data_IF_507681540110
#
_entry.id   IF_507681540110
#
_cell.length_a   1.000
_cell.length_b   1.000
_cell.length_c   1.000
_cell.angle_alpha   90.00
_cell.angle_beta   90.00
_cell.angle_gamma   90.00
#
_symmetry.space_group_name_H-M   'P 1'
#
loop_
_entity.id
_entity.type
_entity.pdbx_description
1 polymer ?
#
# COMPACT_ATOMS: atom_id res chain seq x y z
N UNK A 1 15.87 3.98 -4.58
CA UNK A 1 16.61 3.92 -5.99
C UNK A 1 16.07 4.31 -7.05
N UNK A 2 17.39 5.01 -7.88
CA UNK A 2 17.18 5.98 -8.94
C UNK A 2 16.13 5.21 -10.34
N UNK A 3 15.27 6.13 -11.04
CA UNK A 3 14.41 6.22 -11.61
C UNK A 3 15.60 5.18 -12.84
N UNK A 4 16.25 5.37 -13.42
CA UNK A 4 17.70 5.07 -14.48
C UNK A 4 18.01 3.52 -14.08
N UNK A 5 18.05 3.53 -13.12
CA UNK A 5 18.04 2.11 -11.99
C UNK A 5 17.20 1.41 -12.59
N UNK A 6 15.86 1.96 -11.82
CA UNK A 6 14.75 0.88 -12.14
C UNK A 6 14.47 0.49 -13.47
N UNK A 7 14.65 1.67 -14.46
CA UNK A 7 14.41 1.29 -16.20
C UNK A 7 15.62 0.19 -16.53
N UNK A 8 16.36 -0.18 -16.01
CA UNK A 8 17.66 -0.84 -16.45
C UNK A 8 17.45 -2.15 -15.73
N UNK A 9 16.61 -2.32 -15.00
CA UNK A 9 16.39 -3.34 -14.09
C UNK A 9 16.33 -4.41 -14.87
N UNK A 10 16.66 -6.28 -15.13
CA UNK A 10 15.79 -7.19 -15.30
C UNK A 10 14.22 -7.17 -15.85
N UNK A 11 13.55 -7.86 -16.46
CA UNK A 11 12.25 -8.31 -16.28
C UNK A 11 11.84 -8.31 -14.77
N UNK A 12 12.55 -9.62 -14.44
CA UNK A 12 12.01 -10.36 -13.01
C UNK A 12 12.31 -9.70 -11.95
N UNK A 13 13.69 -9.03 -11.66
CA UNK A 13 14.19 -7.77 -10.84
C UNK A 13 12.82 -6.73 -10.54
N UNK A 14 12.39 -6.05 -11.92
CA UNK A 14 11.36 -5.00 -11.89
C UNK A 14 10.45 -6.19 -11.28
N UNK A 15 9.80 -6.88 -11.68
CA UNK A 15 8.51 -7.90 -11.37
C UNK A 15 8.91 -7.41 -9.51
N UNK A 16 9.76 -8.01 -8.96
CA UNK A 16 10.29 -8.29 -8.06
C UNK A 16 9.91 -6.44 -7.08
N UNK A 17 10.23 -5.72 -7.58
CA UNK A 17 10.39 -4.25 -6.63
C UNK A 17 8.76 -3.87 -6.98
N UNK A 18 7.83 -3.70 -8.21
CA UNK A 18 6.62 -3.22 -8.54
C UNK A 18 5.57 -4.33 -7.98
N UNK A 19 6.08 -5.48 -7.46
CA UNK A 19 5.34 -6.13 -6.56
C UNK A 19 5.39 -6.41 -5.43
N UNK A 20 6.23 -5.65 -4.79
CA UNK A 20 6.42 -4.47 -3.52
C UNK A 20 5.04 -3.46 -3.42
N UNK A 21 4.72 -2.58 -4.53
CA UNK A 21 3.86 -1.71 -4.54
C UNK A 21 2.92 -2.51 -4.32
N UNK A 22 2.46 -3.02 -5.11
CA UNK A 22 0.81 -4.07 -5.26
C UNK A 22 1.17 -5.41 -5.73
N UNK A 23 0.78 -6.24 -5.00
CA UNK A 23 1.17 -7.66 -5.75
C UNK A 23 -0.66 -8.23 -6.55
N UNK A 24 -0.83 -7.02 -7.69
CA UNK A 24 -1.52 -7.40 -8.75
C UNK A 24 -1.12 -7.68 -9.54
N UNK A 25 -1.09 -9.31 -10.30
CA UNK A 25 -0.18 -9.21 -11.30
C UNK A 25 -0.17 -8.79 -13.03
N UNK A 26 -1.62 -8.67 -13.17
CA UNK A 26 -1.58 -7.75 -14.54
C UNK A 26 -1.24 -6.61 -14.45
N UNK A 27 -1.39 -6.01 -13.08
CA UNK A 27 -0.86 -4.52 -13.00
C UNK A 27 0.69 -4.42 -13.15
N UNK A 28 1.41 -5.44 -12.34
CA UNK A 28 2.70 -5.31 -12.24
C UNK A 28 3.40 -5.61 -13.67
N UNK A 29 3.23 -6.45 -14.25
CA UNK A 29 3.36 -7.05 -15.77
C UNK A 29 3.35 -5.89 -15.95
N UNK A 30 2.42 -5.24 -16.35
CA UNK A 30 1.75 -3.93 -17.65
C UNK A 30 2.90 -2.91 -17.28
N UNK A 31 2.87 -2.22 -15.59
CA UNK A 31 3.63 -1.51 -15.17
C UNK A 31 5.37 -2.08 -15.68
N UNK A 32 5.80 -2.90 -15.05
CA UNK A 32 7.11 -3.85 -15.44
C UNK A 32 7.40 -3.27 -17.10
N UNK A 33 6.33 -3.73 -18.12
CA UNK A 33 6.68 -3.78 -19.66
C UNK A 33 6.57 -2.69 -20.22
N UNK A 34 5.82 -1.13 -19.88
CA UNK A 34 5.79 0.01 -20.07
C UNK A 34 7.39 0.38 -19.92
N UNK A 35 8.12 -0.11 -19.10
CA UNK A 35 9.89 0.21 -19.18
C UNK A 35 10.40 0.79 -20.68
N UNK A 36 11.05 2.02 -20.98
CA UNK A 36 11.61 3.41 -20.13
C UNK A 36 10.73 3.98 -19.57
N UNK A 37 10.78 4.73 -18.20
CA UNK A 37 9.99 5.51 -17.84
C UNK A 37 11.24 6.98 -18.13
N UNK A 38 10.06 8.39 -18.63
CA UNK A 38 10.70 9.59 -18.67
C UNK A 38 10.71 9.91 -17.56
N UNK A 39 10.18 10.01 -16.33
CA UNK A 39 10.16 10.53 -15.12
C UNK A 39 9.23 9.80 -14.07
N UNK A 40 9.29 9.97 -12.73
CA UNK A 40 8.62 9.33 -11.61
C UNK A 40 7.19 9.36 -12.12
N UNK A 41 7.06 11.05 -12.31
CA UNK A 41 5.52 11.35 -12.54
C UNK A 41 4.91 10.85 -13.59
N UNK A 42 5.57 10.63 -14.69
CA UNK A 42 4.93 9.59 -15.61
C UNK A 42 4.69 8.11 -15.58
N UNK A 43 6.19 7.58 -14.81
CA UNK A 43 5.79 6.27 -13.98
C UNK A 43 4.29 6.39 -12.83
N UNK A 44 4.15 7.41 -11.82
CA UNK A 44 3.26 7.09 -11.16
C UNK A 44 1.83 7.37 -12.04
N UNK A 45 1.48 8.51 -12.86
CA UNK A 45 0.38 8.23 -13.92
C UNK A 45 0.11 7.15 -14.20
N UNK A 46 0.87 6.59 -15.02
CA UNK A 46 0.66 5.14 -15.94
C UNK A 46 0.43 3.80 -14.90
N UNK A 47 0.46 3.93 -14.01
CA UNK A 47 0.48 2.88 -12.57
C UNK A 47 -0.62 3.30 -11.95
N UNK A 48 -1.28 4.70 -12.04
CA UNK A 48 -2.59 4.96 -11.30
C UNK A 48 -3.45 5.06 -12.20
N UNK A 49 -3.41 5.25 -13.54
CA UNK A 49 -4.40 4.87 -14.59
C UNK A 49 -4.78 3.46 -14.35
N UNK A 50 -3.95 2.64 -14.31
CA UNK A 50 -3.61 0.93 -14.30
C UNK A 50 -4.64 0.75 -12.99
N UNK A 51 -4.49 1.04 -12.02
CA UNK A 51 -5.03 1.02 -10.48
C UNK A 51 -6.31 1.34 -10.83
N UNK A 52 -6.55 2.27 -11.66
CA UNK A 52 -8.07 2.83 -11.47
C UNK A 52 -9.00 1.96 -12.20
N UNK A 53 -8.97 0.61 -12.56
CA UNK A 53 -9.66 0.09 -13.26
C UNK A 53 -9.42 -1.78 -12.79
N UNK A 54 -8.71 -1.57 -11.54
CA UNK A 54 -8.68 -2.72 -10.70
C UNK A 54 -10.11 -3.19 -10.15
N UNK A 55 -10.42 -4.52 -10.25
CA UNK A 55 -11.01 -4.92 -10.42
C UNK A 55 -11.34 -5.72 -8.96
N UNK A 56 -12.42 -6.39 -8.41
CA UNK A 56 -12.76 -6.53 -6.96
C UNK A 56 -11.24 -7.74 -6.91
N UNK A 57 -11.63 -8.94 -7.93
CA UNK A 57 -10.21 -9.83 -7.86
C UNK A 57 -9.06 -9.37 -7.76
N UNK A 58 -8.60 -8.24 -7.98
CA UNK A 58 -6.84 -7.74 -8.17
C UNK A 58 -7.12 -7.65 -6.94
N UNK A 59 -8.21 -6.83 -6.13
CA UNK A 59 -8.20 -6.26 -4.86
C UNK A 59 -7.95 -7.79 -3.81
N UNK A 60 -9.03 -8.61 -3.59
CA UNK A 60 -8.76 -9.63 -2.41
C UNK A 60 -7.78 -10.80 -3.39
N UNK A 61 -7.15 -10.69 -4.41
CA UNK A 61 -5.46 -11.39 -4.59
C UNK A 61 -4.38 -10.45 -3.89
N UNK A 62 -4.51 -8.94 -3.86
CA UNK A 62 -3.57 -8.11 -3.27
C UNK A 62 -3.57 -7.98 -1.84
N UNK A 63 -4.79 -8.22 -0.91
CA UNK A 63 -4.93 -8.20 0.52
C UNK A 63 -5.25 -10.08 0.83
N UNK A 64 -4.48 -10.51 0.37
CA UNK A 64 -4.17 -11.93 0.66
C UNK A 64 -2.80 -12.44 1.56
N UNK A 65 -2.16 -10.91 1.17
CA UNK A 65 -0.60 -10.99 1.71
C UNK A 65 -0.68 -9.86 2.69
N UNK A 66 -1.60 -9.18 2.99
CA UNK A 66 -1.70 -7.64 3.53
C UNK A 66 -1.83 -7.63 5.22
N UNK A 67 -1.06 -6.98 5.63
CA UNK A 67 -1.03 -7.00 7.51
C UNK A 67 -1.76 -6.75 7.44
N UNK A 68 -3.28 -6.95 8.62
CA UNK A 68 -4.18 -6.22 9.35
C UNK A 68 -3.53 -4.89 10.30
N UNK A 69 -3.87 -3.67 9.88
CA UNK A 69 -3.63 -2.33 10.82
C UNK A 69 -3.54 -3.21 12.23
N UNK A 70 -2.52 -2.36 12.83
CA UNK A 70 -2.39 -2.76 14.13
C UNK A 70 -2.16 -4.18 14.23
N UNK A 71 -1.73 -4.77 14.09
CA UNK A 71 -1.39 -6.64 13.85
C UNK A 71 0.59 -6.11 13.83
N UNK A 72 1.16 -6.81 14.80
CA UNK A 72 2.47 -7.04 14.78
C UNK A 72 2.74 -7.67 13.03
N UNK A 73 3.71 -7.26 12.19
CA UNK A 73 3.86 -7.40 11.23
C UNK A 73 5.21 -8.25 10.93
N UNK A 74 4.80 -9.39 10.88
CA UNK A 74 6.03 -10.93 11.01
C UNK A 74 6.80 -11.10 9.24
N UNK A 75 7.95 -11.18 9.45
CA UNK A 75 8.95 -11.41 7.94
C UNK A 75 9.97 -10.01 7.87
N UNK A 76 10.56 -10.65 7.17
CA UNK A 76 11.81 -10.04 7.02
C UNK A 76 12.15 -8.86 5.65
N UNK A 77 11.13 -9.19 4.48
CA UNK A 77 10.94 -8.78 3.30
C UNK A 77 10.33 -7.36 2.88
N UNK A 78 10.63 -7.39 2.17
CA UNK A 78 10.55 -5.69 1.50
C UNK A 78 9.41 -5.12 1.61
N UNK A 79 8.27 -5.74 1.61
CA UNK A 79 6.41 -5.65 2.13
C UNK A 79 6.38 -5.70 3.45
N UNK A 80 6.92 -6.82 4.27
CA UNK A 80 6.96 -6.08 5.11
C UNK A 80 7.47 -4.98 6.39
N UNK A 81 8.63 -4.97 5.53
CA UNK A 81 9.55 -3.67 6.01
C UNK A 81 8.64 -2.12 5.84
N UNK A 82 7.81 -2.36 4.32
CA UNK A 82 7.35 -1.61 3.91
C UNK A 82 5.65 -1.12 5.29
N UNK A 83 5.07 -2.32 5.11
CA UNK A 83 4.04 -2.22 6.17
C UNK A 83 4.46 -1.80 7.43
N UNK A 84 5.60 -2.20 8.12
CA UNK A 84 5.81 -1.67 9.27
C UNK A 84 6.43 -0.44 9.21
N UNK A 85 6.93 0.42 8.36
CA UNK A 85 7.28 1.62 7.92
C UNK A 85 5.94 2.89 7.79
N UNK A 86 5.09 2.31 7.20
CA UNK A 86 3.41 2.73 6.81
C UNK A 86 2.40 2.36 8.41
N UNK A 87 2.61 1.85 9.13
CA UNK A 87 1.90 1.70 10.26
C UNK A 87 2.78 2.21 11.66
N UNK A 88 3.69 3.06 11.25
CA UNK A 88 5.00 3.41 12.45
C UNK A 88 3.80 3.88 13.87
N UNK A 89 2.69 4.99 13.18
CA UNK A 89 1.81 5.54 14.02
C UNK A 89 1.29 4.62 15.33
N UNK A 90 1.12 3.50 14.67
CA UNK A 90 0.01 2.48 15.62
C UNK A 90 1.04 1.94 16.72
N UNK A 91 2.61 2.19 16.67
CA UNK A 91 3.20 1.86 18.08
C UNK A 91 2.83 2.97 19.27
N UNK A 92 2.75 4.10 19.06
CA UNK A 92 2.13 5.49 20.13
C UNK A 92 0.89 5.22 20.36
N UNK A 93 0.00 4.33 19.59
CA UNK A 93 -1.84 4.21 19.96
C UNK A 93 -1.71 3.89 21.27
N UNK A 94 -3.15 4.58 22.16
CA UNK A 94 -2.97 4.18 23.40
C UNK A 94 -3.91 2.67 23.08
N UNK A 95 -3.30 1.94 24.31
CA UNK A 95 -4.28 0.53 24.75
C UNK A 95 -5.28 0.21 24.22
N UNK A 96 -6.25 1.20 24.57
CA UNK A 96 -7.65 1.08 24.40
C UNK A 96 -8.20 1.42 23.13
N UNK A 97 -7.63 2.18 22.25
CA UNK A 97 -7.55 2.65 20.66
C UNK A 97 -7.00 1.13 20.18
N UNK A 98 -5.83 0.75 20.42
CA UNK A 98 -5.46 -0.46 20.02
C UNK A 98 -6.22 -1.26 19.95
N UNK A 99 -6.94 -1.86 21.36
CA UNK A 99 -8.03 -3.14 21.48
C UNK A 99 -9.21 -2.27 20.18
N UNK A 100 -9.77 -1.77 20.04
CA UNK A 100 -10.93 -0.94 19.28
C UNK A 100 -10.39 -1.17 18.45
N UNK A 101 -9.33 -1.03 17.47
CA UNK A 101 -8.87 -1.09 15.92
C UNK A 101 -9.00 -2.93 15.64
N UNK A 102 -8.66 -3.63 16.94
CA UNK A 102 -8.49 -5.19 16.98
C UNK A 102 -10.01 -5.66 16.96
N UNK A 103 -10.85 -4.80 17.36
CA UNK A 103 -12.09 -5.35 18.04
C UNK A 103 -13.31 -5.26 16.45
N UNK A 104 -12.38 -3.73 15.61
CA UNK A 104 -12.87 -3.38 14.69
C UNK A 104 -12.55 -4.53 13.31
N UNK A 105 -11.38 -4.59 13.64
CA UNK A 105 -10.78 -5.74 12.28
C UNK A 105 -11.63 -7.08 12.11
N UNK A 106 -11.96 -7.51 13.32
CA UNK A 106 -12.85 -8.67 12.93
C UNK A 106 -14.06 -8.21 12.70
N UNK A 107 -14.80 -7.33 13.17
CA UNK A 107 -16.26 -6.98 13.09
C UNK A 107 -16.20 -6.70 11.16
N UNK A 108 -15.38 -6.06 10.67
CA UNK A 108 -15.11 -5.90 9.51
C UNK A 108 -14.61 -6.87 8.25
N UNK A 109 -14.28 -7.81 9.29
CA UNK A 109 -13.91 -8.87 8.49
C UNK A 109 -14.96 -10.36 8.35
N UNK A 110 -15.69 -10.10 9.47
CA UNK A 110 -17.00 -10.94 9.38
C UNK A 110 -18.25 -10.37 8.50
N UNK A 111 -18.23 -9.06 8.31
CA UNK A 111 -18.85 -8.82 7.76
C UNK A 111 -18.66 -8.33 5.78
N UNK A 112 -17.65 -8.08 5.00
CA UNK A 112 -17.09 -7.85 4.23
C UNK A 112 -16.23 -9.14 3.77
N UNK A 113 -15.59 -10.28 4.50
CA UNK A 113 -14.86 -11.39 4.45
C UNK A 113 -13.08 -10.72 3.96
N UNK A 114 -12.32 -10.15 3.88
CA UNK A 114 -11.32 -9.42 3.71
C UNK A 114 -11.03 -8.56 4.86
N UNK A 115 -9.69 -8.69 5.00
CA UNK A 115 -9.07 -7.77 6.27
C UNK A 115 -9.54 -6.30 6.04
N UNK A 116 -9.24 -5.03 6.27
CA UNK A 116 -9.36 -3.71 6.62
C UNK A 116 -8.55 -2.61 6.08
N UNK A 117 -8.58 -2.73 4.82
CA UNK A 117 -7.35 -2.05 3.88
C UNK A 117 -7.31 -0.30 4.48
N UNK A 118 -6.53 0.44 5.01
CA UNK A 118 -6.46 1.86 4.67
C UNK A 118 -5.06 2.31 4.66
N UNK A 119 -4.70 3.53 3.67
CA UNK A 119 -3.49 4.18 3.92
C UNK A 119 -2.95 4.83 4.93
N UNK A 120 -2.10 4.01 6.12
CA UNK A 120 -2.00 4.39 7.05
C UNK A 120 -0.74 5.28 7.07
N UNK A 121 0.15 5.46 6.30
CA UNK A 121 0.89 6.85 6.02
C UNK A 121 0.46 8.14 6.47
N UNK A 122 0.64 8.73 7.21
CA UNK A 122 0.75 10.10 8.08
C UNK A 122 -0.72 10.23 8.49
N UNK A 123 -1.66 9.10 8.97
CA UNK A 123 -2.65 8.86 10.03
C UNK A 123 -2.34 8.71 11.14
N UNK A 124 -2.96 9.46 11.93
CA UNK A 124 -3.42 8.99 13.65
C UNK A 124 -3.87 7.66 13.69
N UNK A 125 -3.41 7.20 14.54
CA UNK A 125 -4.67 5.48 14.93
C UNK A 125 -6.30 5.87 15.53
N UNK A 126 -6.14 6.89 16.00
CA UNK A 126 -8.04 7.14 16.16
C UNK A 126 -8.62 7.85 15.22
N UNK A 127 -7.70 8.44 13.72
CA UNK A 127 -8.43 8.69 12.65
C UNK A 127 -9.11 7.55 11.55
N UNK A 128 -7.80 6.45 11.94
CA UNK A 128 -7.92 4.77 11.46
C UNK A 128 -8.97 4.40 11.86
N UNK A 129 -9.18 4.27 13.42
CA UNK A 129 -10.47 3.95 14.00
C UNK A 129 -11.96 4.67 13.38
N UNK A 130 -11.82 5.45 13.48
CA UNK A 130 -13.05 6.31 12.74
C UNK A 130 -13.10 5.79 11.78
N UNK A 131 -12.30 6.04 10.90
CA UNK A 131 -12.53 5.01 9.17
C UNK A 131 -12.98 4.19 9.25
N UNK A 132 -12.76 3.44 10.18
CA UNK A 132 -12.71 1.70 10.27
C UNK A 132 -14.10 1.59 10.55
N UNK A 133 -14.84 2.05 11.72
CA UNK A 133 -16.53 2.49 12.26
C UNK A 133 -17.25 3.13 11.17
N UNK A 134 -16.45 4.06 10.24
CA UNK A 134 -17.72 4.78 9.10
C UNK A 134 -17.68 3.51 8.32
N UNK A 135 -16.88 3.15 7.64
CA UNK A 135 -16.28 1.50 6.82
C UNK A 135 -17.40 0.44 6.71
N UNK A 136 -17.70 0.24 8.33
CA UNK A 136 -18.47 -0.86 8.79
C UNK A 136 -19.80 -0.86 8.04
N UNK A 137 -20.35 0.46 7.94
CA UNK A 137 -21.84 1.39 7.62
C UNK A 137 -21.60 0.93 6.50
N UNK A 138 -20.72 0.69 5.64
CA UNK A 138 -21.18 0.74 3.68
C UNK A 138 -21.65 -0.71 3.36
N UNK A 139 -22.16 -0.32 2.08
CA UNK A 139 -22.69 -1.55 1.53
C UNK A 139 -21.46 -2.28 0.73
N UNK A 140 -21.45 -3.76 0.20
CA UNK A 140 -20.53 -4.06 -0.15
C UNK A 140 -19.91 -3.81 -1.32
N UNK A 141 -20.84 -3.31 -2.54
CA UNK A 141 -19.93 -2.62 -3.41
C UNK A 141 -19.18 -1.08 -3.38
N UNK A 142 -19.95 -0.13 -2.48
CA UNK A 142 -19.27 1.05 -1.72
C UNK A 142 -17.65 0.28 -1.59
N UNK A 143 -18.17 -0.39 -0.08
CA UNK A 143 -16.53 -1.03 0.63
C UNK A 143 -15.60 -0.87 -0.44
N UNK A 144 -15.75 -2.22 -1.38
CA UNK A 144 -15.17 -3.10 -2.47
C UNK A 144 -14.50 -1.86 -3.12
N UNK A 145 -15.13 -0.80 -3.37
CA UNK A 145 -14.43 0.37 -4.54
C UNK A 145 -13.54 1.43 -3.83
N UNK A 146 -13.94 1.62 -2.29
CA UNK A 146 -13.20 2.49 -1.09
C UNK A 146 -11.75 1.52 -1.03
N UNK A 147 -11.73 0.26 -0.46
CA UNK A 147 -10.86 -0.64 -0.46
C UNK A 147 -9.50 -0.86 -1.68
N UNK A 148 -10.53 -0.90 -2.79
CA UNK A 148 -9.52 -0.51 -3.81
C UNK A 148 -8.74 0.90 -4.21
N UNK A 149 -9.51 2.08 -4.23
CA UNK A 149 -8.81 3.34 -3.70
C UNK A 149 -7.62 3.49 -3.04
N UNK A 150 -7.68 2.71 -1.67
CA UNK A 150 -6.93 2.59 -0.81
C UNK A 150 -5.48 1.59 -0.70
N UNK A 151 -6.06 0.79 -1.62
CA UNK A 151 -4.98 0.12 -2.38
C UNK A 151 -3.71 0.72 -3.24
N UNK A 152 -4.61 1.44 -4.14
CA UNK A 152 -3.86 2.38 -5.40
C UNK A 152 -3.21 3.63 -4.64
N UNK A 153 -3.81 3.99 -3.51
CA UNK A 153 -3.02 5.11 -2.73
C UNK A 153 -1.84 4.40 -2.10
N UNK A 154 -1.73 3.39 -1.47
CA UNK A 154 -0.99 2.42 -1.21
C UNK A 154 0.36 2.62 -2.31
N UNK A 155 -0.19 1.75 -3.36
CA UNK A 155 1.01 1.49 -4.64
C UNK A 155 1.59 2.59 -5.12
N UNK A 156 1.43 3.81 -4.85
CA UNK A 156 1.29 4.76 -5.53
C UNK A 156 2.22 5.71 -4.68
N UNK A 157 2.36 5.60 -3.53
CA UNK A 157 2.82 5.93 -2.14
C UNK A 157 4.35 4.98 -1.99
N UNK A 158 3.89 4.03 -2.10
CA UNK A 158 5.26 2.75 -1.94
C UNK A 158 6.29 3.02 -3.74
N UNK A 159 5.64 3.14 -4.89
CA UNK A 159 6.39 3.59 -5.73
C UNK A 159 7.15 4.72 -5.49
N UNK A 160 6.70 5.86 -5.13
CA UNK A 160 7.28 7.52 -5.05
C UNK A 160 8.41 7.25 -3.77
N UNK A 161 7.91 6.48 -2.63
CA UNK A 161 8.94 6.27 -1.60
C UNK A 161 10.26 5.46 -2.38
N UNK A 162 10.25 4.66 -2.91
CA UNK A 162 11.32 3.58 -3.43
C UNK A 162 11.81 4.11 -4.61
N UNK A 163 11.69 4.91 -5.66
CA UNK A 163 11.95 5.39 -6.76
C UNK A 163 12.83 6.83 -6.40
N UNK A 164 11.78 7.90 -5.25
CA UNK A 164 12.55 9.03 -5.20
C UNK A 164 13.68 8.93 -3.91
N UNK A 165 14.00 7.82 -3.39
CA UNK A 165 14.97 7.55 -2.29
C UNK A 165 16.26 8.75 -2.37
N UNK A 166 16.39 9.20 -3.26
CA UNK A 166 17.82 9.42 -3.45
C UNK A 166 17.96 11.44 -3.79
N UNK A 167 17.48 11.84 -3.34
CA UNK A 167 17.42 13.04 -2.94
C UNK A 167 17.21 13.93 -1.84
N UNK A 168 18.00 13.16 -0.69
CA UNK A 168 18.30 12.92 0.66
C UNK A 168 19.66 13.50 0.88
N UNK A 169 20.64 13.22 0.13
CA UNK A 169 22.13 13.54 0.95
C UNK A 169 22.01 14.83 1.46
N UNK A 170 22.68 15.08 2.48
CA UNK A 170 23.20 16.27 2.88
C UNK A 170 24.33 16.74 2.12
N UNK A 171 24.15 18.06 1.14
CA UNK A 171 25.03 18.73 0.91
C UNK A 171 25.82 19.66 1.80
N UNK A 172 26.85 19.08 3.19
CA UNK A 172 27.82 19.60 3.88
C UNK A 172 28.88 18.85 4.08
N UNK A 173 29.91 19.44 3.62
CA UNK A 173 31.44 18.94 3.88
C UNK A 173 32.33 20.01 3.21
N UNK A 174 32.02 21.12 3.78
CA UNK A 174 33.34 22.10 3.29
C UNK A 174 33.72 22.75 4.09
#
# INVERSE_FOLDING_TARGET
>A
MQLDEFNALSPADATQVVSVWAAVPGWVDAVVAARPYTGVDALAAYAGELASVWSRADLDAALAHHPRIGATVTGAGAEAAASRSEQASMAEAADDVTAAIAAGNRAYEERFGRVFLIRAAGRRPEEMLSELHRRLDNDEATEAREATAQLAEIALLRLRTTIDREQAEPEDAE
#
